data_IF_720122189211
#
_entry.id   IF_720122189211
#
_cell.length_a   1.000
_cell.length_b   1.000
_cell.length_c   1.000
_cell.angle_alpha   90.00
_cell.angle_beta   90.00
_cell.angle_gamma   90.00
#
_symmetry.space_group_name_H-M   'P 1'
#
loop_
_entity.id
_entity.type
_entity.pdbx_description
1 polymer ?
#
# COMPACT_ATOMS: atom_id res chain seq x y z
N UNK A 1 64.82 7.56 43.04
CA UNK A 1 64.88 7.01 41.60
C UNK A 1 63.29 6.81 41.89
N UNK A 2 62.52 7.35 40.95
CA UNK A 2 61.12 7.13 40.95
C UNK A 2 60.79 6.07 39.55
N UNK A 3 60.03 5.05 39.87
CA UNK A 3 59.12 4.32 38.96
C UNK A 3 57.83 4.71 38.78
N UNK A 4 57.73 6.00 37.47
CA UNK A 4 56.33 5.97 37.08
C UNK A 4 55.52 4.76 36.51
N UNK A 5 54.49 4.42 37.27
CA UNK A 5 54.21 2.86 36.52
C UNK A 5 52.58 3.89 35.50
N UNK A 6 53.14 3.87 34.25
CA UNK A 6 51.96 4.13 33.16
C UNK A 6 51.38 2.99 33.03
N UNK A 7 49.91 3.69 33.50
CA UNK A 7 48.79 3.15 33.89
C UNK A 7 47.95 3.14 32.33
N UNK A 8 47.82 1.85 31.66
CA UNK A 8 47.00 2.18 30.51
C UNK A 8 45.38 1.55 30.74
N UNK A 9 44.58 2.46 30.34
CA UNK A 9 43.23 2.36 30.28
C UNK A 9 43.18 1.70 29.22
N UNK A 10 42.27 0.27 29.46
CA UNK A 10 41.40 0.14 28.15
C UNK A 10 40.16 1.19 27.67
N UNK A 11 40.13 1.29 26.76
CA UNK A 11 39.29 2.27 26.10
C UNK A 11 37.62 1.37 25.25
N UNK A 12 36.69 1.50 26.40
CA UNK A 12 35.70 0.47 25.84
C UNK A 12 35.12 1.18 24.48
N UNK A 13 35.37 0.41 23.78
CA UNK A 13 34.23 1.18 22.53
C UNK A 13 32.91 0.58 22.89
N UNK A 14 31.48 1.56 23.25
CA UNK A 14 29.93 1.35 23.13
C UNK A 14 30.11 0.87 22.10
N UNK A 15 29.71 0.60 21.09
CA UNK A 15 29.04 0.05 20.06
C UNK A 15 27.53 0.50 19.92
N UNK A 16 27.51 1.36 19.79
CA UNK A 16 25.77 2.08 20.07
C UNK A 16 24.78 1.51 18.85
N UNK A 17 24.09 0.73 19.06
CA UNK A 17 23.04 -0.07 18.25
C UNK A 17 21.98 1.08 18.11
N UNK A 18 22.32 2.02 17.03
CA UNK A 18 20.82 2.80 16.80
C UNK A 18 19.78 1.84 16.50
N UNK A 19 18.35 1.93 17.10
CA UNK A 19 17.17 1.49 16.51
C UNK A 19 17.10 1.83 15.47
N UNK A 20 17.02 0.86 14.62
CA UNK A 20 15.89 1.19 13.04
C UNK A 20 14.69 1.58 13.58
N UNK A 21 14.75 3.16 13.19
CA UNK A 21 12.85 3.58 14.10
C UNK A 21 12.18 2.60 13.32
N UNK A 22 11.53 1.77 12.62
CA UNK A 22 10.50 1.59 11.55
C UNK A 22 9.30 2.54 11.98
N UNK A 23 9.41 3.36 10.80
CA UNK A 23 8.61 4.42 10.48
C UNK A 23 6.90 3.66 10.38
N UNK A 24 6.38 3.43 11.97
CA UNK A 24 4.89 3.33 11.26
C UNK A 24 4.45 4.34 10.59
N UNK A 25 3.69 3.11 9.21
CA UNK A 25 3.38 4.46 8.64
C UNK A 25 1.95 5.56 8.94
N UNK A 26 1.56 6.28 8.75
CA UNK A 26 0.59 7.26 9.28
C UNK A 26 -1.05 7.19 8.66
N UNK A 27 -2.02 7.62 9.39
CA UNK A 27 -2.73 7.46 8.75
C UNK A 27 -3.55 7.73 7.54
N UNK A 28 -2.86 9.31 7.77
CA UNK A 28 -2.61 10.28 6.42
C UNK A 28 -1.83 9.03 5.23
N UNK A 29 -1.27 8.79 5.13
CA UNK A 29 -0.57 7.94 3.85
C UNK A 29 -1.45 6.84 3.89
N UNK A 30 -2.56 6.26 4.36
CA UNK A 30 -3.59 5.44 3.71
C UNK A 30 -4.61 6.10 3.15
N UNK A 31 -4.83 7.21 4.09
CA UNK A 31 -6.19 7.98 3.36
C UNK A 31 -5.74 8.67 1.55
N UNK A 32 -4.77 8.83 1.39
CA UNK A 32 -4.40 9.14 0.43
C UNK A 32 -4.34 8.49 -0.43
N UNK A 33 -3.50 7.05 -0.63
CA UNK A 33 -3.37 5.51 -1.38
C UNK A 33 -5.08 5.61 -1.70
N UNK A 34 -5.75 5.25 -0.23
CA UNK A 34 -7.73 4.83 -0.48
C UNK A 34 -8.08 5.86 -1.81
N UNK A 35 -7.93 7.29 -1.18
CA UNK A 35 -8.58 8.47 -2.19
C UNK A 35 -7.90 8.16 -3.45
N UNK A 36 -6.61 7.87 -4.11
CA UNK A 36 -6.52 7.18 -5.75
C UNK A 36 -6.84 6.17 -5.92
N UNK A 37 -6.96 5.00 -5.11
CA UNK A 37 -7.24 3.48 -5.63
C UNK A 37 -9.15 4.23 -5.75
N UNK A 38 -9.97 4.97 -5.06
CA UNK A 38 -11.14 5.27 -5.25
C UNK A 38 -11.36 6.00 -6.92
N UNK A 39 -10.25 6.92 -6.58
CA UNK A 39 -10.37 7.42 -7.77
C UNK A 39 -10.38 6.69 -9.38
N UNK A 40 -9.66 5.77 -9.36
CA UNK A 40 -8.99 4.81 -10.54
C UNK A 40 -9.64 3.48 -10.60
N UNK A 41 -10.72 3.76 -9.27
CA UNK A 41 -12.46 2.67 -9.63
C UNK A 41 -12.91 3.04 -10.19
N UNK A 42 -13.36 4.14 -10.10
CA UNK A 42 -14.18 5.57 -10.87
C UNK A 42 -14.04 5.47 -12.24
N UNK A 43 -12.22 5.73 -12.56
CA UNK A 43 -12.25 5.74 -13.94
C UNK A 43 -12.69 4.00 -14.33
N UNK A 44 -12.00 2.73 -13.57
CA UNK A 44 -12.19 1.95 -14.25
C UNK A 44 -13.83 1.71 -14.50
N UNK A 45 -14.77 2.20 -14.05
CA UNK A 45 -16.47 1.87 -14.27
C UNK A 45 -16.60 3.03 -15.55
N UNK A 46 -15.75 4.06 -15.24
CA UNK A 46 -15.79 4.86 -16.80
C UNK A 46 -15.09 4.59 -17.56
N UNK A 47 -14.42 3.34 -18.06
CA UNK A 47 -13.54 3.07 -18.99
C UNK A 47 -14.71 2.29 -20.48
N UNK A 48 -13.84 2.79 -21.79
CA UNK A 48 -14.94 2.19 -22.52
C UNK A 48 -14.49 1.12 -23.40
N UNK A 49 -13.64 0.51 -22.46
CA UNK A 49 -13.21 -1.23 -23.31
C UNK A 49 -12.40 -1.50 -21.91
N UNK A 50 -13.11 -3.09 -22.10
CA UNK A 50 -11.82 -4.28 -21.24
C UNK A 50 -11.10 -4.08 -20.75
N UNK A 51 -10.15 -3.71 -21.63
CA UNK A 51 -8.74 -3.65 -21.55
C UNK A 51 -8.15 -1.95 -20.49
N UNK A 52 -8.81 -1.07 -21.36
CA UNK A 52 -8.83 0.11 -19.93
C UNK A 52 -9.45 0.14 -18.26
N UNK A 53 -10.23 -0.60 -18.57
CA UNK A 53 -11.36 -1.26 -17.20
C UNK A 53 -10.38 -1.82 -16.31
N UNK A 54 -9.51 -3.15 -17.03
CA UNK A 54 -8.67 -4.06 -16.15
C UNK A 54 -7.60 -2.77 -15.43
N UNK A 55 -6.97 -2.20 -16.82
CA UNK A 55 -5.37 -1.12 -16.75
C UNK A 55 -5.92 -0.55 -15.34
N UNK A 56 -7.13 0.30 -14.80
CA UNK A 56 -7.35 1.01 -13.58
C UNK A 56 -8.17 -0.15 -12.80
N UNK A 57 -8.16 -1.11 -12.95
CA UNK A 57 -8.13 -1.99 -11.21
C UNK A 57 -7.61 -2.37 -10.97
N UNK A 58 -6.23 -2.82 -11.85
CA UNK A 58 -5.03 -3.17 -11.47
C UNK A 58 -4.10 -1.81 -10.72
N UNK A 59 -4.55 -0.49 -11.26
CA UNK A 59 -3.92 0.73 -10.46
C UNK A 59 -4.86 0.37 -8.63
N UNK A 60 -6.02 -0.01 -8.78
CA UNK A 60 -6.37 0.15 -7.68
C UNK A 60 -5.72 -1.02 -6.68
N UNK A 61 -5.74 -2.31 -7.47
CA UNK A 61 -4.39 -3.17 -6.92
C UNK A 61 -3.31 -2.75 -6.41
N UNK A 62 -2.21 -2.19 -7.66
CA UNK A 62 -1.08 -1.55 -6.64
C UNK A 62 -1.31 -0.76 -5.58
N UNK A 63 -2.01 0.65 -5.67
CA UNK A 63 -2.46 1.45 -4.28
C UNK A 63 -2.68 0.69 -3.05
N UNK A 64 -3.59 -0.79 -3.12
CA UNK A 64 -4.12 -0.92 -1.75
C UNK A 64 -2.93 -1.78 -0.91
N UNK A 65 -2.37 -2.78 -2.22
CA UNK A 65 -1.15 -3.86 -1.52
C UNK A 65 -0.11 -3.43 -1.12
N UNK A 66 -0.02 -2.39 -2.35
CA UNK A 66 1.93 -1.68 -2.30
C UNK A 66 3.14 -2.73 -3.17
N UNK A 67 4.01 -2.01 -3.17
CA UNK A 67 4.95 -2.49 -4.29
C UNK A 67 5.61 -4.11 -3.59
N UNK A 68 5.72 -4.46 -2.01
CA UNK A 68 5.68 -5.57 -1.84
C UNK A 68 4.42 -6.27 -1.66
N UNK A 69 3.25 -6.14 -1.84
CA UNK A 69 2.24 -7.15 -1.68
C UNK A 69 2.12 -7.83 -2.73
N UNK A 70 1.45 -9.13 -2.33
CA UNK A 70 0.67 -9.98 -3.63
C UNK A 70 -0.16 -9.47 -4.10
N UNK A 71 -0.42 -9.33 -5.74
CA UNK A 71 -0.67 -8.90 -6.53
C UNK A 71 -0.68 -7.76 -7.47
N UNK A 72 0.58 -6.83 -6.63
CA UNK A 72 1.25 -6.01 -7.41
C UNK A 72 1.67 -6.43 -8.55
N UNK A 73 1.56 -5.10 -9.59
CA UNK A 73 1.96 -5.45 -10.84
C UNK A 73 2.93 -4.33 -11.65
N UNK A 74 4.50 -4.51 -11.38
CA UNK A 74 5.49 -3.92 -11.70
C UNK A 74 5.09 -2.87 -13.01
N UNK A 75 4.62 -3.65 -14.20
CA UNK A 75 4.37 -3.34 -15.52
C UNK A 75 3.45 -2.41 -15.48
N UNK A 76 2.62 -2.53 -14.40
CA UNK A 76 1.22 -1.61 -14.60
C UNK A 76 1.87 -0.27 -13.76
N UNK A 77 0.93 0.64 -14.01
CA UNK A 77 1.39 2.41 -13.72
C UNK A 77 1.15 2.16 -12.00
N UNK A 78 1.68 2.49 -11.23
CA UNK A 78 1.79 2.79 -9.71
C UNK A 78 1.45 4.40 -9.43
N UNK A 79 0.35 4.59 -9.15
CA UNK A 79 -0.53 6.41 -8.93
C UNK A 79 -0.45 6.06 -7.61
N UNK A 80 0.35 5.24 -6.88
CA UNK A 80 0.68 5.69 -5.16
C UNK A 80 1.82 5.49 -4.59
N UNK A 81 2.67 5.48 -6.08
CA UNK A 81 4.25 5.71 -5.83
C UNK A 81 4.31 6.81 -4.70
N UNK A 82 5.42 6.75 -3.69
CA UNK A 82 5.91 7.44 -2.56
C UNK A 82 4.72 7.56 -1.44
N UNK A 83 3.52 7.53 -1.92
CA UNK A 83 2.23 7.65 -0.80
C UNK A 83 2.01 7.02 0.36
N UNK A 84 3.57 5.44 0.19
CA UNK A 84 3.35 5.10 1.73
C UNK A 84 3.88 3.17 1.09
N UNK A 85 3.45 2.59 2.15
CA UNK A 85 3.56 0.70 1.58
C UNK A 85 2.58 0.36 0.82
N UNK A 86 1.71 0.47 1.01
CA UNK A 86 0.38 0.03 0.42
C UNK A 86 -0.83 0.54 1.27
N UNK A 87 -2.27 0.62 0.99
CA UNK A 87 -3.22 1.48 2.02
C UNK A 87 -3.25 0.51 3.15
N UNK A 88 -3.76 -1.29 2.71
CA UNK A 88 -4.08 -2.02 3.81
C UNK A 88 -2.60 -2.22 4.36
N UNK A 89 -1.26 -2.01 4.09
CA UNK A 89 -0.28 -1.97 5.50
C UNK A 89 -0.27 -0.80 5.99
N UNK A 90 -0.50 0.18 5.34
CA UNK A 90 -0.33 1.61 6.49
C UNK A 90 -1.68 1.90 6.97
N UNK A 91 -2.60 1.15 6.92
CA UNK A 91 -4.05 0.97 8.07
C UNK A 91 -3.94 -0.41 8.77
N UNK A 92 -2.83 -1.01 9.31
CA UNK A 92 -2.41 -1.77 9.93
C UNK A 92 -2.71 -0.83 11.63
N UNK A 93 -3.28 -1.98 12.50
CA UNK A 93 -3.98 -0.81 13.42
C UNK A 93 -5.33 -1.09 13.83
N UNK A 94 -5.92 -0.53 12.41
CA UNK A 94 -7.43 -0.27 12.37
C UNK A 94 -8.07 -1.68 11.61
N UNK A 95 -8.77 -2.20 12.83
CA UNK A 95 -9.10 -3.25 11.97
C UNK A 95 -10.36 -3.36 11.26
N UNK A 96 -10.96 -2.55 11.29
CA UNK A 96 -12.28 -2.17 10.49
C UNK A 96 -11.79 -1.58 8.98
N UNK A 97 -10.68 -0.84 8.76
CA UNK A 97 -10.36 -0.20 7.98
C UNK A 97 -9.39 -1.16 7.18
N UNK A 98 -8.68 -1.71 8.28
CA UNK A 98 -7.88 -3.09 6.83
C UNK A 98 -9.00 -4.06 6.64
N UNK A 99 -10.05 -4.90 7.34
CA UNK A 99 -11.11 -5.20 6.67
C UNK A 99 -11.88 -4.91 5.78
N UNK A 100 -11.86 -3.33 5.54
CA UNK A 100 -13.03 -2.44 4.52
C UNK A 100 -12.04 -2.80 3.12
N UNK A 101 -10.54 -2.23 3.07
CA UNK A 101 -9.78 -2.55 1.82
C UNK A 101 -9.24 -3.50 2.00
N UNK A 102 -9.11 -4.65 1.93
CA UNK A 102 -9.12 -6.01 1.93
C UNK A 102 -10.23 -6.84 1.40
N UNK A 103 -11.55 -6.16 1.16
CA UNK A 103 -12.91 -6.52 0.42
C UNK A 103 -12.73 -5.51 -0.74
N UNK A 104 -12.34 -4.39 -0.65
CA UNK A 104 -12.05 -3.74 -2.23
C UNK A 104 -11.34 -4.21 -2.83
N UNK A 105 -10.29 -4.85 -2.26
CA UNK A 105 -9.00 -5.81 -2.68
C UNK A 105 -9.57 -6.86 -3.88
N UNK A 106 -10.32 -7.82 -3.01
CA UNK A 106 -11.27 -8.52 -3.81
C UNK A 106 -12.15 -8.62 -4.42
N UNK A 107 -12.65 -6.99 -4.38
CA UNK A 107 -13.29 -6.85 -5.66
C UNK A 107 -12.74 -5.74 -6.68
N UNK A 108 -11.71 -5.46 -6.55
CA UNK A 108 -11.03 -5.17 -7.68
C UNK A 108 -10.03 -6.28 -8.50
N UNK A 109 -9.90 -7.27 -8.08
CA UNK A 109 -9.02 -8.49 -8.41
C UNK A 109 -10.22 -9.70 -8.70
N UNK A 110 -11.23 -9.71 -8.78
CA UNK A 110 -12.51 -9.76 -9.22
C UNK A 110 -12.83 -9.17 -10.93
N UNK A 111 -12.66 -8.07 -10.58
CA UNK A 111 -13.19 -7.46 -12.02
C UNK A 111 -11.84 -7.54 -12.83
N UNK A 112 -10.62 -8.19 -12.72
CA UNK A 112 -9.22 -8.27 -13.15
C UNK A 112 -9.76 -9.68 -13.93
N UNK A 113 -10.27 -10.33 -13.24
CA UNK A 113 -10.82 -11.59 -14.26
C UNK A 113 -11.68 -11.68 -14.64
N UNK A 114 -12.40 -10.72 -15.25
CA UNK A 114 -13.89 -10.86 -15.80
C UNK A 114 -13.55 -10.68 -17.29
N UNK A 115 -14.22 -11.45 -18.51
CA UNK A 115 -13.75 -11.20 -19.99
C UNK A 115 -15.05 -10.39 -20.18
N UNK A 116 -16.05 -9.60 -19.66
CA UNK A 116 -16.90 -8.69 -20.10
C UNK A 116 -16.51 -7.15 -19.55
N UNK A 117 -17.00 -6.76 -19.92
CA UNK A 117 -16.54 -5.05 -20.10
C UNK A 117 -17.79 -4.41 -18.49
N UNK A 118 -19.15 -5.12 -18.80
CA UNK A 118 -20.27 -4.96 -18.02
C UNK A 118 -19.66 -5.92 -16.73
N UNK A 119 -19.37 -6.82 -16.26
CA UNK A 119 -18.86 -7.24 -15.50
C UNK A 119 -17.86 -6.53 -14.44
N UNK A 120 -16.85 -6.24 -15.11
CA UNK A 120 -15.42 -5.40 -14.87
C UNK A 120 -15.94 -4.17 -14.52
N UNK A 121 -16.93 -3.50 -14.88
CA UNK A 121 -17.90 -2.21 -14.80
C UNK A 121 -18.68 -2.35 -13.08
N UNK A 122 -19.08 -3.48 -13.27
CA UNK A 122 -20.15 -3.80 -11.49
C UNK A 122 -18.87 -4.21 -10.56
N UNK A 123 -17.71 -4.60 -10.66
CA UNK A 123 -16.81 -5.07 -9.78
C UNK A 123 -16.13 -3.99 -9.48
N UNK A 124 -16.05 -2.98 -10.60
CA UNK A 124 -15.50 -1.73 -10.58
C UNK A 124 -16.21 -0.71 -9.20
N UNK A 125 -17.23 -0.72 -9.36
CA UNK A 125 -18.55 0.21 -8.70
C UNK A 125 -18.52 -0.61 -6.96
N UNK A 126 -18.62 -2.13 -7.09
CA UNK A 126 -18.35 -2.61 -5.40
C UNK A 126 -16.70 -1.66 -4.86
N UNK A 127 -15.97 -1.80 -5.82
CA UNK A 127 -14.36 -1.49 -5.23
C UNK A 127 -14.47 -0.17 -4.63
N UNK A 128 -14.90 0.97 -5.62
CA UNK A 128 -15.63 2.27 -5.91
C UNK A 128 -16.18 2.18 -4.04
N UNK A 129 -17.60 1.89 -4.17
CA UNK A 129 -18.71 2.07 -3.24
C UNK A 129 -17.97 1.27 -1.89
N UNK A 130 -17.34 0.28 -1.53
CA UNK A 130 -16.45 -0.33 -0.77
C UNK A 130 -15.16 1.20 0.45
N UNK A 131 -14.70 1.77 -1.29
CA UNK A 131 -13.74 2.65 -0.59
C UNK A 131 -14.16 3.97 -0.15
N UNK A 132 -15.26 3.71 -0.70
CA UNK A 132 -15.61 5.61 -0.20
C UNK A 132 -16.24 5.39 0.84
N UNK A 133 -16.61 4.37 1.52
CA UNK A 133 -17.24 4.00 2.78
C UNK A 133 -16.49 4.98 4.09
N UNK A 134 -17.06 5.22 5.26
CA UNK A 134 -16.18 5.70 6.37
C UNK A 134 -16.24 4.62 7.25
#
# INVERSE_FOLDING_TARGET
>A
MGKHLVRCLPALLLAGALPLATQAATPAAASKQVQTAAAHAGMALGAADLKMAHAHLQHVVNCLVGPAGTGFDASAANPCKGMGQGAIVDAKGDAATEARLQQALQEAESGLKTTTLDDAHADAQKALSTLQTK
#
